data_IF_163141449341
#
_entry.id   IF_163141449341
#
_cell.length_a   1.000
_cell.length_b   1.000
_cell.length_c   1.000
_cell.angle_alpha   90.00
_cell.angle_beta   90.00
_cell.angle_gamma   90.00
#
_symmetry.space_group_name_H-M   'P 1'
#
loop_
_entity.id
_entity.type
_entity.pdbx_description
1 polymer ?
#
# COMPACT_ATOMS: atom_id res chain seq x y z
N UNK A 1 -10.81 1.02 -7.20
CA UNK A 1 -9.77 -0.47 -6.90
C UNK A 1 -9.50 -0.58 -5.28
N UNK A 2 -9.73 -1.88 -4.61
CA UNK A 2 -9.59 -2.03 -3.26
C UNK A 2 -8.37 -2.85 -3.16
N UNK A 3 -7.18 -2.55 -2.60
CA UNK A 3 -6.50 -3.53 -1.49
C UNK A 3 -6.73 -3.74 -0.75
N UNK A 4 -7.03 -4.82 0.04
CA UNK A 4 -7.60 -5.57 1.17
C UNK A 4 -6.64 -5.53 2.20
N UNK A 5 -6.96 -5.33 3.22
CA UNK A 5 -5.98 -6.22 4.36
C UNK A 5 -5.31 -7.30 4.12
N UNK A 6 -4.00 -7.37 4.50
CA UNK A 6 -3.57 -8.64 4.64
C UNK A 6 -4.39 -9.67 5.54
N UNK A 7 -4.30 -11.15 4.82
CA UNK A 7 -4.87 -12.36 5.43
C UNK A 7 -6.57 -12.45 4.85
N UNK A 8 -7.33 -10.99 4.14
CA UNK A 8 -8.28 -10.91 3.43
C UNK A 8 -8.45 -12.14 2.68
N UNK A 9 -7.43 -11.90 1.65
CA UNK A 9 -7.60 -12.66 -0.07
C UNK A 9 -6.37 -13.70 0.57
N UNK A 10 -6.36 -14.84 0.38
CA UNK A 10 -5.31 -16.23 0.55
C UNK A 10 -4.35 -15.41 -0.63
N UNK A 11 -2.84 -16.10 -0.61
CA UNK A 11 -1.70 -15.52 -1.15
C UNK A 11 -1.74 -16.64 -1.85
N UNK A 12 -2.09 -18.23 -1.38
CA UNK A 12 -1.56 -19.27 -2.00
C UNK A 12 -2.02 -19.25 -3.78
N UNK A 13 -1.02 -19.62 -4.06
CA UNK A 13 -0.47 -19.94 -5.65
C UNK A 13 -0.08 -18.44 -6.39
N UNK A 14 -0.08 -17.34 -5.76
CA UNK A 14 0.33 -16.21 -6.39
C UNK A 14 2.28 -15.79 -5.93
N UNK A 15 2.73 -15.49 -6.75
CA UNK A 15 4.16 -15.05 -6.98
C UNK A 15 4.13 -13.81 -5.73
N UNK A 16 5.39 -14.35 -4.67
CA UNK A 16 5.50 -13.74 -3.76
C UNK A 16 6.57 -12.02 -4.19
N UNK A 17 6.22 -11.32 -3.51
CA UNK A 17 7.08 -10.38 -3.22
C UNK A 17 7.89 -10.67 -1.99
N UNK A 18 6.77 -10.21 -0.99
CA UNK A 18 7.12 -10.25 0.74
C UNK A 18 5.43 -10.98 1.48
N UNK A 19 5.38 -12.16 2.33
CA UNK A 19 4.41 -12.01 2.85
C UNK A 19 3.72 -10.99 4.47
N UNK A 20 4.98 -10.33 4.32
CA UNK A 20 4.78 -8.77 5.08
C UNK A 20 3.67 -7.70 4.75
N UNK A 21 3.22 -7.58 3.12
CA UNK A 21 2.58 -6.80 2.56
C UNK A 21 1.70 -7.26 1.24
N UNK A 22 1.72 -8.24 1.49
CA UNK A 22 1.14 -8.94 -0.45
C UNK A 22 0.05 -9.09 0.16
N UNK A 23 -0.81 -8.64 -1.44
CA UNK A 23 -2.48 -9.03 -0.92
C UNK A 23 -2.22 -8.69 -2.74
N UNK A 24 -3.73 -9.66 -2.76
CA UNK A 24 -4.53 -9.58 -3.76
C UNK A 24 -5.62 -8.82 -4.08
N UNK A 25 -6.24 -8.08 -4.99
CA UNK A 25 -7.31 -7.17 -4.64
C UNK A 25 -7.93 -6.38 -5.90
N UNK A 26 -9.57 -6.50 -5.54
CA UNK A 26 -10.37 -6.46 -6.89
C UNK A 26 -10.08 -5.03 -7.60
N UNK A 27 -9.84 -5.13 -8.84
CA UNK A 27 -10.06 -3.92 -9.79
C UNK A 27 -11.56 -4.10 -10.72
N UNK A 28 -12.11 -2.70 -10.52
CA UNK A 28 -13.38 -2.73 -11.33
C UNK A 28 -13.77 -1.44 -11.38
N UNK A 29 -15.13 -1.05 -12.53
CA UNK A 29 -15.54 0.23 -12.76
C UNK A 29 -15.94 0.81 -11.99
N UNK A 30 -16.85 -0.18 -10.82
CA UNK A 30 -18.11 0.13 -10.44
C UNK A 30 -17.10 0.16 -8.68
N UNK A 31 -18.01 0.39 -8.06
CA UNK A 31 -18.00 0.45 -6.20
C UNK A 31 -18.08 -1.38 -5.89
N UNK A 32 -19.65 -1.41 -6.85
CA UNK A 32 -20.16 -2.49 -6.77
C UNK A 32 -19.64 -3.61 -6.97
N UNK A 33 -19.04 -3.89 -8.41
CA UNK A 33 -18.20 -4.78 -8.74
C UNK A 33 -16.89 -5.35 -7.73
N UNK A 34 -16.23 -4.09 -7.22
CA UNK A 34 -15.09 -4.46 -6.79
C UNK A 34 -15.76 -5.11 -5.38
N UNK A 35 -16.90 -4.50 -4.72
CA UNK A 35 -17.48 -5.37 -3.72
C UNK A 35 -18.00 -6.51 -3.73
N UNK A 36 -18.59 -6.70 -4.28
CA UNK A 36 -18.28 -8.36 -5.08
C UNK A 36 -17.49 -9.23 -5.71
N UNK A 37 -16.71 -8.72 -6.62
CA UNK A 37 -15.11 -9.22 -6.44
C UNK A 37 -14.54 -9.47 -5.47
N UNK A 38 -14.14 -8.63 -4.71
CA UNK A 38 -13.66 -8.98 -3.00
C UNK A 38 -14.08 -10.19 -2.34
N UNK A 39 -16.09 -9.83 -2.26
CA UNK A 39 -16.44 -10.80 -1.96
C UNK A 39 -16.13 -12.54 -2.29
N UNK A 40 -15.76 -12.87 -3.61
CA UNK A 40 -15.56 -14.15 -4.38
C UNK A 40 -14.06 -14.07 -4.30
N UNK A 41 -13.13 -13.28 -4.09
CA UNK A 41 -11.81 -13.44 -3.97
C UNK A 41 -11.76 -13.69 -2.01
N UNK A 42 -12.20 -13.50 -1.61
CA UNK A 42 -11.77 -13.96 -0.01
C UNK A 42 -12.10 -15.32 0.65
N UNK A 43 -12.98 -15.53 0.12
CA UNK A 43 -13.51 -17.04 0.08
C UNK A 43 -14.07 -16.87 1.61
N UNK A 44 -14.87 -18.48 2.30
CA UNK A 44 -15.80 -18.75 3.22
C UNK A 44 -15.03 -18.62 4.20
N UNK A 45 -13.93 -19.34 4.17
CA UNK A 45 -13.07 -19.93 5.06
C UNK A 45 -11.56 -19.80 5.52
N UNK A 46 -11.33 -19.57 6.32
CA UNK A 46 -9.66 -19.30 6.16
C UNK A 46 -9.15 -20.59 5.48
N UNK A 47 -7.97 -19.92 4.21
CA UNK A 47 -6.90 -20.99 3.56
C UNK A 47 -6.02 -21.45 4.52
N UNK A 48 -5.60 -22.68 4.59
CA UNK A 48 -4.69 -23.95 5.30
C UNK A 48 -3.29 -23.28 4.91
N UNK A 49 -3.41 -22.85 3.44
CA UNK A 49 -1.97 -22.84 2.51
C UNK A 49 -1.51 -21.65 2.92
N UNK A 50 -2.46 -20.37 3.55
CA UNK A 50 -1.91 -18.81 3.96
C UNK A 50 -2.33 -18.23 5.28
N UNK A 51 -1.41 -18.57 6.48
CA UNK A 51 -1.93 -18.37 7.93
C UNK A 51 -2.43 -17.10 8.08
N UNK A 52 -2.23 -16.12 6.89
CA UNK A 52 -2.71 -14.82 7.67
C UNK A 52 -4.14 -14.78 7.35
N UNK A 53 -5.02 -15.67 6.52
CA UNK A 53 -6.10 -15.71 6.59
C UNK A 53 -6.94 -15.93 7.54
N UNK A 54 -6.66 -16.91 8.57
CA UNK A 54 -6.46 -16.81 10.06
C UNK A 54 -7.11 -15.00 10.83
N UNK A 55 -6.51 -14.77 10.14
CA UNK A 55 -6.46 -13.44 11.25
C UNK A 55 -7.56 -12.05 10.83
N UNK A 56 -8.88 -12.67 9.65
CA UNK A 56 -9.61 -11.71 8.75
C UNK A 56 -10.52 -12.68 9.24
N UNK A 57 -12.39 -12.53 9.72
CA UNK A 57 -13.26 -12.89 9.08
C UNK A 57 -14.10 -11.86 7.59
N UNK A 58 -14.75 -13.19 7.19
CA UNK A 58 -15.59 -12.53 6.21
C UNK A 58 -16.95 -12.20 6.54
N UNK A 59 -17.43 -11.13 5.79
CA UNK A 59 -18.99 -10.61 6.51
C UNK A 59 -19.77 -12.02 5.87
N UNK A 60 -20.88 -11.91 6.44
CA UNK A 60 -22.28 -12.88 5.97
C UNK A 60 -22.46 -13.25 4.88
N UNK A 61 -22.13 -14.67 4.59
CA UNK A 61 -22.26 -14.51 2.89
C UNK A 61 -21.27 -14.30 1.95
N UNK A 62 -19.90 -13.81 2.91
CA UNK A 62 -19.15 -13.41 1.58
C UNK A 62 -19.84 -11.95 1.03
N UNK A 63 -20.51 -11.15 1.14
CA UNK A 63 -21.60 -10.51 0.74
C UNK A 63 -21.20 -8.98 1.09
N UNK A 64 -19.87 -8.60 0.24
CA UNK A 64 -19.57 -7.05 0.76
C UNK A 64 -20.56 -5.95 0.10
N UNK A 65 -21.41 -6.44 -0.57
CA UNK A 65 -22.60 -5.66 -1.53
C UNK A 65 -23.69 -4.77 -0.16
N UNK A 66 -23.36 -5.75 0.81
CA UNK A 66 -24.67 -5.31 1.89
C UNK A 66 -24.28 -4.24 2.64
N UNK A 67 -22.92 -3.64 2.86
CA UNK A 67 -22.25 -2.35 3.11
C UNK A 67 -22.66 -1.05 2.24
N UNK A 68 -22.87 -1.70 0.63
CA UNK A 68 -22.58 -0.04 -0.27
C UNK A 68 -24.27 0.47 0.09
N UNK A 69 -23.90 1.90 0.59
CA UNK A 69 -24.92 2.81 0.82
C UNK A 69 -25.26 3.97 -0.33
N UNK A 70 -26.02 4.09 -0.35
CA UNK A 70 -25.82 5.43 -1.14
C UNK A 70 -26.11 6.97 -0.14
N UNK A 71 -26.13 6.81 0.85
CA UNK A 71 -25.98 8.16 1.62
C UNK A 71 -24.56 7.89 3.13
N UNK A 72 -24.35 6.84 2.69
CA UNK A 72 -22.89 6.67 3.02
C UNK A 72 -21.71 7.43 3.69
N UNK A 73 -21.90 8.51 2.89
CA UNK A 73 -21.04 9.73 3.16
C UNK A 73 -22.21 10.46 4.23
N UNK A 74 -23.35 10.79 4.27
CA UNK A 74 -23.69 11.80 5.14
C UNK A 74 -23.05 11.33 7.00
N UNK A 75 -22.56 12.27 7.82
CA UNK A 75 -21.96 11.98 8.90
C UNK A 75 -20.51 11.28 9.22
N UNK A 76 -20.09 10.91 7.79
CA UNK A 76 -19.03 10.61 7.81
C UNK A 76 -17.88 11.38 7.99
N UNK A 77 -16.65 11.22 8.76
CA UNK A 77 -15.35 11.93 8.92
C UNK A 77 -14.37 11.64 7.90
N UNK A 78 -13.97 12.67 7.22
CA UNK A 78 -12.66 12.38 6.33
C UNK A 78 -11.63 13.42 6.90
N UNK A 79 -10.70 13.10 6.68
CA UNK A 79 -9.33 13.79 7.52
C UNK A 79 -8.66 14.03 5.85
N UNK A 80 -7.88 15.31 6.06
CA UNK A 80 -7.53 16.17 5.26
C UNK A 80 -5.65 15.71 5.48
N UNK A 81 -5.33 14.73 5.09
CA UNK A 81 -3.50 14.60 5.56
C UNK A 81 -2.61 15.88 4.57
N UNK A 82 -2.99 17.21 5.39
CA UNK A 82 -2.42 18.55 4.87
C UNK A 82 -0.66 18.22 4.25
N UNK A 83 0.25 18.18 5.42
CA UNK A 83 1.60 17.43 5.34
C UNK A 83 2.19 16.73 4.42
N UNK A 84 2.78 16.89 3.74
CA UNK A 84 3.71 15.72 2.55
C UNK A 84 2.98 15.50 1.48
N UNK A 85 1.35 15.61 1.34
CA UNK A 85 0.41 15.28 0.87
C UNK A 85 -0.21 16.39 -0.32
N UNK A 86 -0.85 16.95 0.98
CA UNK A 86 -1.08 18.82 -0.19
C UNK A 86 -0.67 19.63 0.05
N UNK A 87 0.23 19.47 1.20
CA UNK A 87 0.87 21.16 1.28
C UNK A 87 2.39 20.51 1.37
N UNK A 88 3.75 21.58 1.29
CA UNK A 88 4.23 21.19 0.83
C UNK A 88 5.25 20.92 2.36
N UNK A 89 6.25 20.40 2.86
CA UNK A 89 6.21 20.48 4.47
C UNK A 89 8.16 20.06 4.26
N UNK A 90 8.96 20.71 5.34
CA UNK A 90 10.14 20.39 5.52
C UNK A 90 10.89 19.67 5.89
N UNK A 91 11.67 18.57 5.44
CA UNK A 91 11.76 17.36 5.81
C UNK A 91 12.73 17.29 7.24
N UNK A 92 12.62 17.27 8.45
CA UNK A 92 13.49 17.40 9.74
C UNK A 92 14.97 17.05 9.83
N UNK A 93 15.46 17.89 10.36
CA UNK A 93 16.84 17.75 10.25
C UNK A 93 17.77 18.15 9.07
N UNK A 94 17.11 18.41 7.88
CA UNK A 94 17.66 19.17 6.57
C UNK A 94 17.12 20.24 5.82
N UNK A 95 17.71 20.98 4.83
CA UNK A 95 16.93 22.46 3.80
C UNK A 95 16.42 21.49 3.09
N UNK A 96 15.83 20.04 2.92
CA UNK A 96 15.31 19.57 1.90
C UNK A 96 13.60 19.61 2.21
N UNK A 97 12.72 19.94 1.14
CA UNK A 97 11.38 19.93 1.08
C UNK A 97 10.90 18.52 0.42
N UNK A 98 9.97 18.20 1.24
CA UNK A 98 8.68 17.30 0.56
C UNK A 98 7.51 18.11 -0.34
N UNK A 99 7.47 17.67 -1.38
CA UNK A 99 6.53 18.65 -2.27
C UNK A 99 5.32 17.94 -2.17
N UNK A 100 4.37 19.17 -1.91
CA UNK A 100 2.73 18.98 -2.00
C UNK A 100 2.51 19.01 -3.44
N UNK A 101 1.24 19.33 -3.42
CA UNK A 101 0.36 19.42 -4.48
C UNK A 101 0.80 20.06 -5.91
N UNK A 102 0.77 20.30 -7.08
CA UNK A 102 0.44 21.40 -8.02
C UNK A 102 -1.10 22.10 -8.20
N UNK A 103 -0.52 23.30 -8.58
CA UNK A 103 -2.07 24.12 -8.11
C UNK A 103 -3.27 23.61 -9.08
N UNK A 104 -3.18 22.79 -10.39
CA UNK A 104 -3.90 21.95 -10.76
C UNK A 104 -4.31 20.98 -10.07
N UNK A 105 -3.75 20.04 -9.51
CA UNK A 105 -3.58 18.93 -8.33
C UNK A 105 -4.28 19.34 -7.76
N UNK A 106 -4.17 20.65 -6.70
CA UNK A 106 -5.32 21.36 -5.61
C UNK A 106 -6.59 21.85 -6.20
N UNK A 107 -6.57 22.16 -7.01
CA UNK A 107 -8.11 22.31 -7.95
C UNK A 107 -9.14 21.08 -8.32
N UNK A 108 -8.48 19.67 -8.49
CA UNK A 108 -9.32 18.58 -8.70
C UNK A 108 -9.52 18.13 -7.12
N UNK A 109 -8.69 18.30 -6.00
CA UNK A 109 -8.53 18.17 -4.87
C UNK A 109 -9.77 18.85 -4.10
N UNK A 110 -9.99 19.98 -4.17
CA UNK A 110 -10.73 21.25 -3.71
C UNK A 110 -12.47 20.84 -4.47
N UNK A 111 -12.22 20.70 -5.55
CA UNK A 111 -13.47 20.39 -5.84
C UNK A 111 -13.53 18.77 -5.34
N UNK A 112 -13.23 17.74 -5.35
CA UNK A 112 -13.28 16.47 -4.69
C UNK A 112 -13.84 16.67 -3.13
N UNK A 113 -13.40 17.78 -2.12
CA UNK A 113 -13.70 17.77 -0.68
C UNK A 113 -15.14 18.61 -1.09
N UNK A 114 -15.33 19.51 -1.93
CA UNK A 114 -16.58 19.97 -1.58
C UNK A 114 -17.90 19.30 -2.27
N UNK A 115 -17.49 18.21 -3.25
CA UNK A 115 -18.23 17.16 -3.38
C UNK A 115 -18.68 16.60 -2.55
N UNK A 116 -17.70 15.96 -1.17
CA UNK A 116 -17.82 15.04 -0.33
C UNK A 116 -18.85 16.38 0.55
N UNK A 117 -18.70 16.90 1.23
CA UNK A 117 -18.96 18.04 1.88
C UNK A 117 -20.52 18.28 1.09
N UNK A 118 -20.60 18.51 0.08
CA UNK A 118 -22.10 18.17 -0.71
C UNK A 118 -22.99 16.98 0.02
N UNK A 119 -22.47 15.85 -0.05
CA UNK A 119 -23.06 14.81 0.00
C UNK A 119 -22.96 14.38 1.85
N UNK A 120 -23.08 15.44 2.36
CA UNK A 120 -22.81 15.22 3.96
C UNK A 120 -22.24 14.70 5.31
N UNK A 121 -20.42 14.86 4.38
CA UNK A 121 -19.37 14.87 5.33
C UNK A 121 -18.98 16.08 5.60
N UNK A 122 -18.41 15.44 6.95
CA UNK A 122 -17.69 15.96 7.45
C UNK A 122 -15.90 16.25 7.35
N UNK A 123 -15.10 17.42 7.39
CA UNK A 123 -14.10 17.59 6.74
C UNK A 123 -13.29 17.97 7.78
N UNK A 124 -12.63 16.73 8.28
CA UNK A 124 -10.97 16.94 9.70
C UNK A 124 -9.94 17.76 8.92
N UNK A 125 -9.83 19.11 8.80
CA UNK A 125 -8.29 19.72 7.90
C UNK A 125 -8.00 20.73 8.95
N UNK A 126 -6.71 20.48 9.07
CA UNK A 126 -5.62 19.13 9.03
C UNK A 126 -6.06 18.06 9.99
N UNK A 127 -5.96 17.27 9.39
CA UNK A 127 -5.95 15.36 9.63
C UNK A 127 -3.66 15.07 9.48
N UNK A 128 -3.09 15.52 9.76
CA UNK A 128 -1.53 15.30 9.74
C UNK A 128 -1.27 14.00 10.27
N UNK A 129 -0.65 13.52 9.82
CA UNK A 129 -0.22 12.42 10.10
C UNK A 129 0.79 12.38 11.06
N UNK A 130 1.01 12.30 12.35
CA UNK A 130 1.71 11.77 13.33
C UNK A 130 3.49 11.67 12.53
N UNK A 131 3.28 10.62 12.21
CA UNK A 131 5.11 10.50 11.90
C UNK A 131 5.19 11.13 10.74
N UNK A 132 4.42 11.61 10.17
CA UNK A 132 4.86 12.90 8.78
C UNK A 132 5.68 14.06 9.54
N UNK A 133 4.81 14.52 10.54
CA UNK A 133 5.13 15.94 11.31
C UNK A 133 5.91 15.89 12.57
N UNK A 134 6.42 14.67 12.55
CA UNK A 134 7.45 14.50 13.93
C UNK A 134 8.44 15.35 13.92
N UNK A 135 9.02 16.37 14.93
CA UNK A 135 10.35 16.95 14.87
C UNK A 135 11.10 16.19 14.75
N UNK A 136 10.81 15.18 15.77
CA UNK A 136 12.24 14.11 15.75
C UNK A 136 12.47 13.08 14.57
N UNK A 137 14.14 13.39 13.88
CA UNK A 137 13.96 12.36 12.30
C UNK A 137 13.78 11.23 12.95
N UNK A 138 14.04 10.52 14.51
CA UNK A 138 13.97 8.96 14.49
C UNK A 138 12.64 8.77 13.84
N UNK A 139 11.52 9.56 14.58
CA UNK A 139 10.31 9.07 14.41
C UNK A 139 9.12 9.86 13.41
N UNK A 140 10.06 10.59 11.89
CA UNK A 140 9.38 11.02 11.38
C UNK A 140 9.85 10.11 9.96
N UNK A 141 8.61 9.96 9.53
CA UNK A 141 8.73 8.94 8.25
C UNK A 141 9.68 9.80 6.75
N UNK A 142 9.54 10.65 6.91
CA UNK A 142 10.43 11.50 5.59
C UNK A 142 11.64 11.35 5.96
N UNK A 143 12.34 10.95 6.76
CA UNK A 143 13.89 11.07 6.95
C UNK A 143 14.68 9.71 7.21
N UNK A 144 13.55 8.46 7.01
CA UNK A 144 14.05 7.58 6.96
C UNK A 144 14.73 7.14 5.41
N UNK A 145 15.80 6.24 5.70
CA UNK A 145 16.08 5.94 4.47
C UNK A 145 14.96 4.69 3.96
N UNK A 146 15.79 3.97 2.63
CA UNK A 146 14.48 2.84 2.52
C UNK A 146 14.38 1.89 3.15
N UNK A 147 13.16 1.08 3.02
CA UNK A 147 13.51 -0.17 4.09
C UNK A 147 13.66 -1.29 3.33
N UNK A 148 14.10 -2.08 4.06
CA UNK A 148 14.86 -3.47 3.38
C UNK A 148 13.64 -4.93 3.89
N UNK A 149 12.51 -4.35 4.00
CA UNK A 149 11.87 -5.24 4.13
C UNK A 149 10.59 -6.09 2.62
N UNK A 150 11.29 -5.08 1.72
CA UNK A 150 10.33 -5.57 0.45
C UNK A 150 11.71 -6.44 -0.47
N UNK A 151 12.92 -6.01 0.05
CA UNK A 151 13.79 -6.88 -1.09
C UNK A 151 14.60 -8.01 -0.09
N UNK A 152 14.48 -8.09 1.52
CA UNK A 152 14.73 -9.20 1.70
C UNK A 152 13.08 -10.31 1.91
N UNK A 153 12.44 -9.66 1.97
CA UNK A 153 10.91 -10.45 1.70
C UNK A 153 11.00 -11.14 0.15
N UNK A 154 11.85 -10.26 -0.64
CA UNK A 154 11.81 -11.04 -2.13
C UNK A 154 12.34 -12.28 -2.58
N UNK A 155 13.40 -12.46 -1.64
CA UNK A 155 14.90 -13.14 -1.65
C UNK A 155 14.31 -14.29 -0.65
N UNK A 156 13.27 -13.95 -0.01
CA UNK A 156 13.25 -15.19 1.41
C UNK A 156 11.67 -15.56 0.74
N UNK A 157 10.67 -15.34 0.59
CA UNK A 157 9.88 -15.87 0.19
C UNK A 157 9.49 -16.42 -0.98
N UNK A 158 10.23 -15.36 -1.93
CA UNK A 158 9.90 -16.43 -3.71
C UNK A 158 10.95 -17.60 -3.71
N UNK A 159 11.83 -17.24 -2.88
CA UNK A 159 12.76 -18.67 -2.89
C UNK A 159 12.22 -20.00 -2.15
N UNK A 160 10.81 -19.42 -1.21
CA UNK A 160 10.69 -20.59 -0.67
C UNK A 160 8.96 -21.03 -1.22
N UNK A 161 8.72 -20.11 -1.86
CA UNK A 161 7.92 -20.22 -2.90
C UNK A 161 7.85 -21.05 -4.27
N UNK A 162 9.05 -20.59 -5.02
CA UNK A 162 9.87 -21.38 -5.58
C UNK A 162 10.12 -23.15 -5.21
N UNK A 163 10.56 -23.12 -4.15
CA UNK A 163 10.87 -24.49 -3.01
C UNK A 163 9.21 -25.80 -3.35
N UNK A 164 8.51 -25.36 -3.61
CA UNK A 164 6.76 -25.36 -3.44
C UNK A 164 6.46 -26.15 -5.01
N UNK A 165 7.22 -25.51 -5.83
CA UNK A 165 6.88 -25.92 -7.47
C UNK A 165 7.62 -27.32 -7.84
N UNK A 166 8.38 -28.01 -6.56
CA UNK A 166 9.08 -29.33 -7.25
C UNK A 166 10.11 -29.20 -8.38
N UNK A 167 10.07 -30.56 -8.67
CA UNK A 167 11.68 -30.47 -9.89
C UNK A 167 11.10 -30.31 -11.31
N UNK A 168 9.84 -29.77 -11.83
CA UNK A 168 9.13 -29.49 -12.68
C UNK A 168 9.86 -27.64 -12.71
N UNK A 169 9.76 -26.96 -11.74
CA UNK A 169 10.07 -25.71 -11.92
C UNK A 169 11.41 -25.42 -12.44
N UNK A 170 11.60 -24.91 -13.66
CA UNK A 170 12.42 -24.12 -14.07
C UNK A 170 13.60 -23.23 -14.20
N UNK A 171 13.37 -22.91 -12.65
CA UNK A 171 14.56 -21.88 -11.87
C UNK A 171 14.12 -22.51 -10.22
N UNK A 172 15.15 -22.66 -9.07
CA UNK A 172 15.03 -23.29 -8.04
C UNK A 172 15.19 -21.90 -7.16
N UNK A 173 16.05 -20.65 -7.58
CA UNK A 173 16.15 -20.00 -6.84
C UNK A 173 15.76 -18.15 -7.39
N UNK A 174 16.11 -17.28 -6.19
CA UNK A 174 16.23 -16.03 -7.17
C UNK A 174 17.31 -15.24 -7.95
N UNK A 175 18.23 -16.36 -7.57
CA UNK A 175 19.60 -16.14 -8.21
C UNK A 175 20.04 -17.13 -10.04
N UNK A 176 19.02 -17.86 -9.93
CA UNK A 176 19.06 -18.80 -11.06
C UNK A 176 17.96 -17.91 -11.94
N UNK A 177 16.80 -17.33 -11.39
CA UNK A 177 16.11 -16.51 -12.51
C UNK A 177 16.99 -15.30 -13.04
N UNK A 178 17.37 -14.39 -12.14
CA UNK A 178 18.06 -13.42 -12.41
C UNK A 178 19.63 -13.62 -13.64
N UNK A 179 20.23 -15.05 -13.53
CA UNK A 179 20.75 -15.17 -14.16
C UNK A 179 20.38 -16.10 -16.33
N UNK A 180 18.72 -16.79 -15.61
CA UNK A 180 18.13 -16.91 -16.53
C UNK A 180 17.69 -15.76 -17.88
N UNK A 181 17.36 -14.70 -16.92
CA UNK A 181 17.44 -12.98 -17.43
C UNK A 181 18.17 -13.03 -18.24
N UNK A 182 19.56 -12.84 -17.22
CA UNK A 182 20.53 -12.32 -18.36
C UNK A 182 20.75 -13.54 -19.74
N UNK A 183 21.06 -14.32 -19.40
CA UNK A 183 20.69 -15.25 -20.85
C UNK A 183 19.59 -15.16 -22.05
N UNK A 184 18.72 -14.63 -21.69
CA UNK A 184 17.48 -14.21 -22.35
C UNK A 184 16.95 -13.03 -22.80
N UNK A 185 18.41 -12.16 -22.89
CA UNK A 185 18.27 -11.08 -22.90
C UNK A 185 17.72 -9.90 -24.05
N UNK A 186 18.38 -11.09 -25.41
CA UNK A 186 18.03 -10.46 -26.62
C UNK A 186 16.28 -11.15 -27.32
N UNK A 187 15.71 -11.81 -25.78
CA UNK A 187 13.80 -11.79 -26.26
C UNK A 187 13.67 -11.10 -25.43
N UNK A 188 14.01 -10.29 -24.46
CA UNK A 188 13.31 -9.27 -24.03
C UNK A 188 12.95 -9.40 -22.30
N UNK A 189 13.49 -10.52 -21.75
CA UNK A 189 13.94 -10.61 -20.24
C UNK A 189 14.28 -9.41 -19.68
N UNK A 190 14.90 -8.34 -19.83
CA UNK A 190 15.23 -7.24 -19.55
C UNK A 190 15.00 -5.62 -19.95
N UNK A 191 14.37 -6.18 -20.59
CA UNK A 191 13.33 -4.77 -21.52
C UNK A 191 13.17 -3.53 -20.52
N UNK A 192 12.88 -3.98 -19.47
CA UNK A 192 12.91 -2.96 -17.61
C UNK A 192 14.01 -2.93 -16.71
N UNK A 193 15.49 -3.66 -17.10
CA UNK A 193 15.95 -4.11 -16.50
C UNK A 193 15.68 -4.92 -15.65
N UNK A 194 16.40 -5.51 -14.00
CA UNK A 194 16.21 -6.61 -13.12
C UNK A 194 16.65 -5.97 -11.85
N UNK A 195 16.96 -4.19 -11.66
CA UNK A 195 17.58 -3.93 -10.79
C UNK A 195 17.05 -4.05 -8.85
N UNK A 196 15.62 -5.04 -8.79
CA UNK A 196 15.17 -4.94 -7.92
C UNK A 196 15.06 -6.53 -7.45
N UNK A 197 15.42 -7.20 -8.33
CA UNK A 197 15.60 -8.78 -8.18
C UNK A 197 17.40 -8.52 -8.10
N UNK A 198 18.03 -7.77 -8.68
CA UNK A 198 19.36 -7.79 -7.55
C UNK A 198 19.73 -7.46 -6.86
N UNK A 199 18.99 -6.34 -6.05
CA UNK A 199 19.10 -5.41 -5.18
C UNK A 199 18.68 -6.84 -4.05
N UNK A 200 17.54 -7.15 -4.38
CA UNK A 200 17.09 -8.57 -3.40
C UNK A 200 18.18 -9.83 -3.08
N UNK A 201 18.49 -10.33 -4.53
CA UNK A 201 19.73 -11.47 -4.23
C UNK A 201 20.41 -11.08 -3.23
N UNK A 202 21.20 -10.00 -3.73
CA UNK A 202 22.16 -9.46 -2.78
C UNK A 202 22.62 -9.77 -1.49
N UNK A 203 21.35 -9.86 -0.85
CA UNK A 203 21.08 -9.66 0.96
C UNK A 203 21.42 -10.95 1.01
N UNK A 204 21.96 -11.49 2.20
CA UNK A 204 21.97 -12.53 3.32
C UNK A 204 21.13 -12.79 4.25
N UNK A 205 19.97 -13.75 4.05
CA UNK A 205 19.14 -13.99 5.05
C UNK A 205 19.77 -14.16 6.36
N UNK A 206 20.20 -14.46 6.73
CA UNK A 206 21.20 -14.57 7.91
C UNK A 206 21.91 -13.15 8.68
N UNK A 207 22.71 -12.98 8.24
CA UNK A 207 23.31 -11.70 8.35
C UNK A 207 22.36 -10.00 8.01
N UNK A 208 21.52 -10.33 7.21
CA UNK A 208 20.85 -9.16 6.80
C UNK A 208 19.00 -9.11 7.42
N UNK A 209 19.40 -10.26 8.42
CA UNK A 209 18.08 -10.69 9.74
C UNK A 209 17.53 -9.01 10.35
N UNK A 210 19.13 -9.06 11.26
CA UNK A 210 18.42 -8.22 11.87
C UNK A 210 18.17 -6.60 11.36
N UNK A 211 19.02 -6.10 10.16
CA UNK A 211 17.88 -5.26 9.92
C UNK A 211 16.72 -4.72 9.10
N UNK A 212 16.25 -6.24 8.83
CA UNK A 212 15.09 -6.35 8.48
C UNK A 212 13.62 -6.29 9.40
N UNK A 213 14.46 -6.80 10.32
CA UNK A 213 13.18 -7.26 11.37
C UNK A 213 13.42 -5.75 12.55
N UNK A 214 14.16 -5.02 12.32
CA UNK A 214 14.50 -3.54 12.80
C UNK A 214 13.41 -2.84 11.57
N UNK A 215 14.11 -2.50 10.46
CA UNK A 215 13.17 -1.99 9.14
C UNK A 215 11.86 -2.06 9.36
N UNK A 216 11.15 -3.85 9.48
CA UNK A 216 10.05 -4.14 9.56
C UNK A 216 9.12 -3.06 11.42
N UNK A 217 9.67 -3.83 12.01
CA UNK A 217 9.09 -2.80 13.04
C UNK A 217 9.12 -1.18 13.40
N UNK A 218 9.94 -0.56 12.40
CA UNK A 218 9.73 1.06 12.24
C UNK A 218 8.46 1.04 11.20
N UNK A 219 8.51 -0.06 10.01
CA UNK A 219 7.41 0.17 9.33
C UNK A 219 6.09 0.15 9.86
N UNK A 220 5.87 -0.50 11.15
CA UNK A 220 5.03 -1.06 11.31
C UNK A 220 4.40 0.25 12.48
N UNK A 221 5.22 0.82 13.02
CA UNK A 221 5.01 1.60 13.91
C UNK A 221 5.11 3.33 13.43
N UNK A 222 6.00 3.63 12.69
CA UNK A 222 5.53 4.92 11.36
C UNK A 222 4.58 5.10 10.36
N UNK A 223 4.45 4.13 9.78
CA UNK A 223 2.55 4.05 8.86
C UNK A 223 1.89 3.18 9.39
N UNK A 224 1.80 2.70 10.89
CA UNK A 224 0.50 2.02 11.88
C UNK A 224 0.24 3.16 12.33
N UNK A 225 0.94 2.30 14.05
CA UNK A 225 0.98 2.76 15.62
C UNK A 225 1.06 4.80 15.26
N UNK A 226 2.14 5.34 14.75
CA UNK A 226 2.46 6.36 14.63
C UNK A 226 1.95 7.01 13.35
N UNK A 227 1.14 6.35 12.60
CA UNK A 227 0.53 6.77 11.72
C UNK A 227 -0.96 6.69 11.35
N UNK A 228 -1.21 6.22 10.71
CA UNK A 228 -2.65 6.17 10.00
C UNK A 228 -3.31 5.69 11.05
N UNK A 229 -3.06 4.57 12.12
CA UNK A 229 -3.89 4.55 13.50
C UNK A 229 -3.99 5.44 14.37
N UNK A 230 -2.51 6.19 14.95
CA UNK A 230 -3.44 7.34 15.35
C UNK A 230 -4.04 8.85 15.12
N UNK A 231 -3.91 9.18 13.54
CA UNK A 231 -4.91 10.49 13.09
C UNK A 231 -5.98 9.76 13.26
N UNK A 232 -6.48 8.54 12.58
CA UNK A 232 -7.42 7.95 12.84
C UNK A 232 -8.85 7.82 14.39
N UNK A 233 -7.33 7.46 15.26
CA UNK A 233 -8.05 7.29 16.65
C UNK A 233 -8.50 9.18 17.62
N UNK A 234 -7.17 9.57 17.20
CA UNK A 234 -6.94 10.98 17.75
C UNK A 234 -8.20 11.77 17.13
N UNK A 235 -8.20 11.83 15.72
CA UNK A 235 -9.07 12.81 15.17
C UNK A 235 -10.89 12.32 14.93
N UNK A 236 -11.18 11.16 15.33
CA UNK A 236 -12.00 10.20 14.81
C UNK A 236 -12.52 10.52 13.72
N UNK A 237 -11.67 10.28 12.82
CA UNK A 237 -11.79 10.25 11.38
C UNK A 237 -12.18 8.62 11.15
N UNK A 238 -13.11 8.25 9.57
CA UNK A 238 -13.50 7.31 9.17
C UNK A 238 -12.40 7.12 8.49
N UNK A 239 -11.79 8.03 7.41
CA UNK A 239 -10.83 7.67 6.43
C UNK A 239 -10.40 8.97 6.20
N UNK A 240 -8.81 8.64 5.98
CA UNK A 240 -8.38 9.90 5.71
C UNK A 240 -8.09 9.68 3.91
N UNK A 241 -8.33 11.45 3.20
CA UNK A 241 -8.41 11.17 1.59
C UNK A 241 -6.97 12.12 1.59
N UNK A 242 -6.04 10.76 0.46
CA UNK A 242 -4.87 11.21 -0.29
C UNK A 242 -5.25 11.50 -1.28
N UNK A 243 -4.28 12.66 -2.19
CA UNK A 243 -4.25 12.50 -3.84
C UNK A 243 -3.71 11.64 -4.18
N UNK A 244 -4.49 11.28 -5.45
CA UNK A 244 -3.68 10.47 -6.61
C UNK A 244 -3.27 9.23 -5.56
N UNK A 245 -1.75 8.73 -6.21
CA UNK A 245 -0.93 7.61 -5.47
C UNK A 245 -0.45 7.77 -4.18
N UNK A 246 -0.77 9.38 -3.21
CA UNK A 246 0.33 9.33 -2.25
C UNK A 246 -0.42 8.50 -1.25
N UNK A 247 -1.21 7.68 -0.85
CA UNK A 247 -1.40 7.52 0.09
C UNK A 247 -1.11 5.78 0.34
N UNK A 248 -1.39 4.85 -0.99
CA UNK A 248 -0.67 3.51 -0.87
C UNK A 248 0.35 3.37 -0.06
N UNK A 249 1.36 3.64 0.29
CA UNK A 249 2.34 3.79 0.68
C UNK A 249 3.08 3.67 2.07
N UNK A 250 1.94 4.08 2.68
CA UNK A 250 1.83 4.33 3.99
C UNK A 250 0.71 3.97 4.60
N UNK A 251 -0.24 3.74 4.20
CA UNK A 251 -1.03 2.38 4.01
C UNK A 251 -0.93 0.71 4.09
N UNK A 252 -0.15 0.76 3.34
CA UNK A 252 0.21 -0.74 3.23
C UNK A 252 1.48 -1.27 3.31
N UNK A 253 1.99 -0.48 4.49
CA UNK A 253 3.15 -1.15 5.19
C UNK A 253 2.43 -1.53 6.01
N UNK A 254 1.49 -1.43 6.89
CA UNK A 254 1.10 -2.30 8.26
C UNK A 254 0.50 -3.40 7.68
N UNK A 255 -0.40 -3.52 6.61
CA UNK A 255 -1.50 -4.00 5.92
C UNK A 255 -2.14 -4.09 5.53
N UNK A 256 -2.73 -2.28 6.10
CA UNK A 256 -4.13 -2.10 5.87
C UNK A 256 -4.39 -1.74 4.36
N UNK A 257 -5.93 -1.78 4.12
CA UNK A 257 -6.89 -1.45 3.28
C UNK A 257 -7.24 0.06 2.46
N UNK A 258 -6.45 0.65 1.50
CA UNK A 258 -6.92 1.63 0.67
C UNK A 258 -7.90 1.31 -0.48
N UNK A 259 -8.91 2.16 -0.38
CA UNK A 259 -9.42 2.15 -1.36
C UNK A 259 -9.06 3.48 -2.59
N UNK A 260 -9.09 3.26 -3.93
CA UNK A 260 -8.86 4.10 -4.91
C UNK A 260 -10.19 4.32 -5.42
N UNK A 261 -10.55 5.52 -5.75
CA UNK A 261 -11.47 6.17 -6.48
C UNK A 261 -11.41 7.19 -7.74
N UNK A 262 -12.11 7.01 -8.54
CA UNK A 262 -11.76 8.57 -9.59
C UNK A 262 -12.26 9.61 -8.94
N UNK A 263 -11.74 10.83 -9.01
CA UNK A 263 -12.22 11.79 -8.88
C UNK A 263 -12.12 13.10 -9.45
N UNK A 264 -11.29 12.44 -10.98
CA UNK A 264 -10.84 13.24 -12.03
C UNK A 264 -9.31 13.53 -12.27
N UNK A 265 -8.85 14.37 -13.25
CA UNK A 265 -8.04 14.41 -13.82
C UNK A 265 -7.57 16.07 -14.22
N UNK A 266 -6.68 16.13 -13.45
CA UNK A 266 -6.22 17.47 -14.08
C UNK A 266 -5.85 17.86 -15.74
N UNK A 267 -6.27 18.66 -16.25
CA UNK A 267 -6.09 19.13 -17.79
C UNK A 267 -4.43 18.84 -18.30
N UNK A 268 -4.33 18.28 -19.65
CA UNK A 268 -3.53 18.22 -19.97
C UNK A 268 -2.23 19.16 -20.14
N UNK A 269 -1.44 19.16 -19.81
CA UNK A 269 -0.18 20.43 -20.23
C UNK A 269 -0.45 21.02 -21.47
N UNK A 270 -1.02 22.12 -21.76
CA UNK A 270 -1.28 22.92 -22.70
C UNK A 270 0.70 22.92 -23.26
N UNK A 271 0.31 22.28 -25.01
CA UNK A 271 1.66 22.17 -25.69
C UNK A 271 2.31 23.79 -25.78
N UNK A 272 3.72 23.69 -25.87
CA UNK A 272 4.18 24.66 -25.91
C UNK A 272 4.60 25.71 -26.87
#
# INVERSE_FOLDING_TARGET
AIKPTVGRVSRYGVIPITADQDIAGPMARTVTDAAIMLGALEGAEPDPNDAATLRCEPPPNGDYTAFLRADGLQGARIGIPRASYYDSVRIPGTERFRRGLSDQQRAVMTEAIEILVAQGATIVDPADIPSVIDPDPANNLLTGGGSSVLNYGMKRDFNAWLATLGESAPVKTLTELREWNLAHERAGSLKYGQARLDSSDRLDLEEDRAEYEADRARDLYLNGEHGIDEVMTDLEVDAPLFPGSGGPGIVARPGDAPVTVPVGSPPPPRPP
#
